data_IF_360423222993
#
_entry.id   IF_360423222993
#
_cell.length_a   1.000
_cell.length_b   1.000
_cell.length_c   1.000
_cell.angle_alpha   90.00
_cell.angle_beta   90.00
_cell.angle_gamma   90.00
#
_symmetry.space_group_name_H-M   'P 1'
#
loop_
_entity.id
_entity.type
_entity.pdbx_description
1 polymer ?
#
# COMPACT_ATOMS: atom_id res chain seq x y z
N UNK A 1 11.53 7.19 5.94
CA UNK A 1 12.22 6.82 4.63
C UNK A 1 12.82 5.21 4.56
N UNK A 2 13.59 4.60 5.87
CA UNK A 2 13.88 3.51 5.53
C UNK A 2 13.42 2.53 5.94
N UNK A 3 11.92 2.54 6.97
CA UNK A 3 10.48 1.73 7.08
C UNK A 3 9.87 2.08 6.06
N UNK A 4 9.61 2.28 5.38
CA UNK A 4 8.85 2.58 4.01
C UNK A 4 9.84 1.41 3.20
N UNK A 5 10.99 2.16 2.92
CA UNK A 5 11.93 1.30 2.18
C UNK A 5 11.80 -0.35 2.25
N UNK A 6 11.58 -1.02 3.39
CA UNK A 6 12.13 -2.11 4.19
C UNK A 6 10.60 -2.88 3.44
N UNK A 7 9.83 -2.14 4.53
CA UNK A 7 7.97 -2.78 2.87
C UNK A 7 8.17 -2.70 2.24
N UNK A 8 8.92 -1.74 1.00
CA UNK A 8 8.84 -2.03 -0.48
C UNK A 8 9.69 -3.03 -0.68
N UNK A 9 10.48 -3.54 -0.23
CA UNK A 9 11.58 -5.06 -0.71
C UNK A 9 10.31 -6.25 -0.60
N UNK A 10 8.80 -6.03 -0.21
CA UNK A 10 8.04 -6.99 0.39
C UNK A 10 7.61 -7.01 -1.60
N UNK A 11 7.37 -6.22 -2.37
CA UNK A 11 6.88 -6.15 -3.66
C UNK A 11 7.92 -7.20 -4.41
N UNK A 12 9.20 -7.21 -4.15
CA UNK A 12 10.31 -8.33 -4.81
C UNK A 12 9.37 -9.79 -4.59
N UNK A 13 9.60 -9.89 -3.17
CA UNK A 13 9.13 -11.04 -2.87
C UNK A 13 7.89 -12.04 -3.57
N UNK A 14 6.97 -10.51 -3.45
CA UNK A 14 5.36 -10.99 -3.99
C UNK A 14 6.03 -11.52 -5.48
N UNK A 15 6.03 -11.04 -5.98
CA UNK A 15 6.89 -11.31 -7.77
C UNK A 15 7.75 -12.56 -7.67
N UNK A 16 8.43 -13.21 -6.91
CA UNK A 16 9.10 -14.52 -6.41
C UNK A 16 8.44 -15.54 -6.47
N UNK A 17 6.98 -15.19 -5.48
CA UNK A 17 6.06 -15.86 -4.64
C UNK A 17 4.97 -17.06 -5.81
N UNK A 18 4.69 -15.33 -6.85
CA UNK A 18 4.13 -15.43 -7.77
C UNK A 18 4.44 -16.56 -8.88
N UNK A 19 5.56 -16.24 -9.29
CA UNK A 19 6.12 -17.20 -10.06
C UNK A 19 6.43 -18.64 -9.48
N UNK A 20 7.14 -19.20 -8.38
CA UNK A 20 7.16 -20.46 -7.57
C UNK A 20 5.76 -20.98 -7.92
N UNK A 21 4.01 -20.22 -7.25
CA UNK A 21 3.18 -21.16 -7.21
C UNK A 21 2.14 -20.92 -8.53
N UNK A 22 2.72 -20.47 -9.89
CA UNK A 22 2.22 -20.49 -10.91
C UNK A 22 2.75 -21.54 -12.15
N UNK A 23 1.73 -22.69 -12.67
CA UNK A 23 2.25 -22.94 -14.01
C UNK A 23 2.85 -21.82 -14.76
N UNK A 24 4.35 -22.21 -15.65
CA UNK A 24 4.90 -21.28 -16.63
C UNK A 24 4.35 -20.31 -17.71
N UNK A 25 3.29 -21.50 -17.91
CA UNK A 25 2.06 -20.76 -19.12
C UNK A 25 0.73 -19.46 -18.21
N UNK A 26 0.86 -19.28 -16.95
CA UNK A 26 0.12 -18.39 -16.46
C UNK A 26 0.61 -17.63 -15.75
N UNK A 27 1.70 -17.68 -15.66
CA UNK A 27 2.85 -16.98 -14.97
C UNK A 27 3.07 -15.42 -15.26
N UNK A 28 2.47 -15.18 -16.78
CA UNK A 28 2.54 -13.61 -17.11
C UNK A 28 1.49 -12.84 -16.25
N UNK A 29 0.22 -13.47 -16.58
CA UNK A 29 -1.20 -12.71 -16.26
C UNK A 29 -0.84 -12.74 -14.53
N UNK A 30 -0.95 -13.61 -13.64
CA UNK A 30 -0.59 -14.05 -12.23
C UNK A 30 0.27 -12.49 -12.35
N UNK A 31 1.49 -12.07 -12.93
CA UNK A 31 2.76 -11.24 -12.49
C UNK A 31 1.59 -9.87 -12.86
N UNK A 32 0.74 -9.88 -13.97
CA UNK A 32 0.04 -8.70 -14.26
C UNK A 32 -0.82 -8.30 -13.36
N UNK A 33 -1.56 -9.35 -12.84
CA UNK A 33 -2.93 -9.17 -11.78
C UNK A 33 -2.13 -8.67 -10.56
N UNK A 34 -0.93 -8.57 -10.39
CA UNK A 34 -0.24 -8.21 -8.65
C UNK A 34 0.50 -6.98 -8.80
N UNK A 35 0.58 -6.62 -10.44
CA UNK A 35 1.04 -5.08 -10.97
C UNK A 35 -0.53 -4.74 -10.82
N UNK A 36 -1.27 -4.78 -11.06
CA UNK A 36 -2.75 -4.22 -11.00
C UNK A 36 -3.26 -3.78 -9.19
N UNK A 37 -3.12 -4.94 -9.32
CA UNK A 37 -2.82 -4.64 -7.16
C UNK A 37 -2.39 -3.54 -6.67
N UNK A 38 -1.16 -2.79 -7.17
CA UNK A 38 -0.66 -2.02 -6.87
C UNK A 38 -1.34 -0.67 -7.14
N UNK A 39 -1.36 -0.86 -8.47
CA UNK A 39 -2.42 0.61 -9.21
C UNK A 39 -4.11 0.27 -8.56
N UNK A 40 -4.79 -0.42 -8.09
CA UNK A 40 -6.10 -0.39 -7.54
C UNK A 40 -5.39 0.17 -6.31
N UNK A 41 -4.59 -0.40 -5.37
CA UNK A 41 -4.10 0.00 -4.15
C UNK A 41 -4.18 1.75 -4.20
N UNK A 42 -3.34 2.19 -4.82
CA UNK A 42 -3.52 3.31 -5.44
C UNK A 42 -4.42 4.24 -5.53
N UNK A 43 -5.71 3.71 -6.78
CA UNK A 43 -6.43 4.35 -7.09
C UNK A 43 -7.93 4.34 -5.91
N UNK A 44 -7.50 3.74 -4.38
CA UNK A 44 -8.02 3.50 -3.37
C UNK A 44 -7.96 4.70 -2.60
N UNK A 45 -6.30 4.44 -2.45
CA UNK A 45 -5.51 5.03 -1.25
C UNK A 45 -5.40 6.37 -1.36
N UNK A 46 -5.72 7.19 -2.71
CA UNK A 46 -5.22 8.59 -3.36
C UNK A 46 -6.70 9.51 -2.87
N UNK A 47 -7.70 9.04 -3.15
CA UNK A 47 -9.03 9.83 -2.86
C UNK A 47 -8.79 9.35 -1.63
N UNK A 48 -9.24 8.32 -1.06
CA UNK A 48 -9.36 8.28 0.24
C UNK A 48 -8.52 9.48 1.36
N UNK A 49 -7.13 9.82 1.11
CA UNK A 49 -6.13 10.19 1.54
C UNK A 49 -6.39 12.02 1.46
N UNK A 50 -6.89 12.29 0.14
CA UNK A 50 -8.16 13.20 -0.86
C UNK A 50 -8.91 13.30 0.52
N UNK A 51 -10.05 12.54 0.68
CA UNK A 51 -11.36 12.92 1.52
C UNK A 51 -10.59 13.39 3.04
N UNK A 52 -9.70 12.27 3.49
CA UNK A 52 -9.45 12.68 4.45
C UNK A 52 -8.42 13.86 5.15
N UNK A 53 -8.28 14.60 4.11
CA UNK A 53 -7.44 15.83 4.14
C UNK A 53 -8.68 16.82 4.36
N UNK A 54 -9.44 16.54 3.03
CA UNK A 54 -10.64 17.87 3.01
C UNK A 54 -11.20 17.95 4.21
N UNK A 55 -11.95 16.55 4.71
CA UNK A 55 -12.28 16.48 6.14
C UNK A 55 -11.65 17.11 7.34
N UNK A 56 -10.22 17.43 7.43
CA UNK A 56 -9.28 18.29 8.11
C UNK A 56 -9.86 19.59 8.94
N UNK A 57 -10.08 19.68 9.99
CA UNK A 57 -10.37 21.09 10.19
C UNK A 57 -8.84 22.13 10.33
N UNK A 58 -9.30 23.43 9.69
CA UNK A 58 -8.44 24.07 9.85
C UNK A 58 -7.43 24.35 8.22
N UNK A 59 -8.35 24.02 7.10
CA UNK A 59 -8.25 24.40 5.68
C UNK A 59 -8.48 25.92 5.53
N UNK A 60 -8.03 26.23 4.62
CA UNK A 60 -8.03 28.09 3.71
C UNK A 60 -8.08 28.21 2.70
N UNK A 61 -8.91 28.62 1.71
CA UNK A 61 -8.82 28.67 0.43
C UNK A 61 -8.19 30.03 0.63
N UNK A 62 -6.67 29.86 -0.18
CA UNK A 62 -6.10 31.45 -0.28
C UNK A 62 -6.15 31.40 -2.04
N UNK A 63 -6.62 32.64 -2.66
CA UNK A 63 -6.07 32.40 -4.12
C UNK A 63 -7.00 31.25 -5.04
N UNK A 64 -8.49 30.76 -4.58
CA UNK A 64 -9.06 29.39 -4.85
C UNK A 64 -7.83 28.27 -5.04
N UNK A 65 -7.02 28.09 -3.95
CA UNK A 65 -6.01 27.24 -3.68
C UNK A 65 -6.47 26.59 -2.36
N UNK A 66 -6.45 25.57 -2.29
CA UNK A 66 -6.77 24.70 -0.42
C UNK A 66 -5.23 24.60 0.21
N UNK A 67 -5.36 25.88 1.25
CA UNK A 67 -4.11 25.39 1.61
C UNK A 67 -4.76 24.25 3.33
N UNK A 68 -3.82 23.33 3.63
CA UNK A 68 -3.54 22.55 4.47
C UNK A 68 -2.70 22.81 5.91
N UNK A 69 -3.05 22.81 6.52
CA UNK A 69 -2.24 22.76 7.85
C UNK A 69 -1.15 21.68 7.62
N UNK A 70 -0.17 21.48 8.54
CA UNK A 70 0.71 20.37 8.94
C UNK A 70 0.07 19.36 9.71
N UNK A 71 -0.69 20.10 10.40
CA UNK A 71 -1.49 18.69 10.93
C UNK A 71 -2.06 17.80 10.41
N UNK A 72 -2.65 18.70 9.31
CA UNK A 72 -3.98 17.90 8.70
C UNK A 72 -3.23 17.09 7.82
N UNK A 73 -2.10 17.38 7.43
CA UNK A 73 -1.29 16.39 6.31
C UNK A 73 -0.77 15.18 7.36
N UNK A 74 -0.07 15.60 8.32
CA UNK A 74 0.15 14.08 9.20
C UNK A 74 -0.79 13.15 9.86
N UNK A 75 -1.87 13.13 10.14
CA UNK A 75 -3.51 12.61 9.65
C UNK A 75 -3.64 11.99 8.80
N UNK A 76 -3.59 13.19 7.75
CA UNK A 76 -4.01 12.18 6.65
C UNK A 76 -2.92 10.84 5.91
N UNK A 77 -1.58 11.61 6.52
CA UNK A 77 -0.71 10.56 5.83
C UNK A 77 -0.17 8.90 6.96
N UNK A 78 -0.92 9.38 8.28
CA UNK A 78 -0.70 8.46 8.84
C UNK A 78 -1.30 6.66 8.48
N UNK A 79 -1.92 7.49 7.31
CA UNK A 79 -2.86 5.98 7.21
C UNK A 79 -2.03 5.30 6.25
N UNK A 80 -0.76 5.54 5.55
CA UNK A 80 0.26 4.71 5.70
C UNK A 80 1.15 4.05 6.04
N UNK A 81 1.68 4.62 7.34
CA UNK A 81 1.84 3.14 8.28
C UNK A 81 1.12 2.31 9.02
N UNK A 82 -0.16 2.36 9.12
CA UNK A 82 -1.52 1.61 9.11
C UNK A 82 -1.89 0.96 8.44
N UNK A 83 -1.66 1.25 7.35
CA UNK A 83 -1.28 0.31 6.19
C UNK A 83 -0.56 -1.06 5.86
N UNK A 84 0.61 -0.42 6.07
CA UNK A 84 1.60 -1.47 6.55
C UNK A 84 1.79 -2.03 7.71
N UNK A 85 0.84 -1.64 8.76
CA UNK A 85 1.09 -2.45 10.15
C UNK A 85 -0.18 -3.81 9.70
N UNK A 86 -1.18 -2.70 9.23
CA UNK A 86 -2.42 -4.29 8.68
C UNK A 86 -1.73 -5.28 8.17
N UNK A 87 -0.88 -5.03 7.07
CA UNK A 87 -0.45 -5.87 6.22
C UNK A 87 0.32 -6.99 6.48
N UNK A 88 1.13 -6.66 7.63
CA UNK A 88 2.17 -6.91 8.94
C UNK A 88 1.45 -7.97 9.42
N UNK A 89 0.61 -7.46 9.77
CA UNK A 89 -0.16 -8.48 10.31
C UNK A 89 -1.33 -9.48 9.76
N UNK A 90 -1.91 -9.20 8.93
CA UNK A 90 -2.32 -9.79 7.39
C UNK A 90 -1.32 -11.33 6.96
N UNK A 91 0.05 -11.20 6.76
CA UNK A 91 0.75 -11.85 6.47
C UNK A 91 1.45 -12.57 7.83
N UNK A 92 1.59 -12.21 8.28
CA UNK A 92 1.95 -12.78 10.07
C UNK A 92 1.25 -13.76 10.32
N UNK A 93 -0.44 -14.16 10.12
CA UNK A 93 -1.40 -14.61 10.52
C UNK A 93 -1.88 -15.79 9.26
N UNK A 94 -2.00 -15.00 7.84
CA UNK A 94 -2.53 -15.66 6.89
C UNK A 94 -1.76 -16.40 5.95
N UNK A 95 -0.50 -16.03 5.85
CA UNK A 95 1.14 -16.36 5.40
C UNK A 95 1.33 -17.38 5.94
N UNK A 96 0.87 -18.77 5.81
CA UNK A 96 1.63 -19.95 6.40
C UNK A 96 2.56 -20.52 5.72
N UNK A 97 3.82 -20.55 6.03
CA UNK A 97 4.97 -20.80 5.11
C UNK A 97 4.61 -22.06 3.89
N UNK A 98 4.91 -21.95 2.91
CA UNK A 98 4.70 -22.49 1.85
C UNK A 98 5.60 -23.70 1.86
N UNK A 99 6.37 -23.50 2.39
CA UNK A 99 7.81 -24.77 2.40
C UNK A 99 8.12 -24.96 3.88
N UNK A 100 7.23 -25.90 4.90
CA UNK A 100 7.41 -26.26 6.34
C UNK A 100 8.58 -27.39 6.11
N UNK A 101 9.53 -27.73 4.98
CA UNK A 101 10.79 -28.85 4.48
C UNK A 101 11.88 -28.34 4.66
N UNK A 102 12.56 -27.97 5.62
CA UNK A 102 14.55 -28.76 5.04
C UNK A 102 14.54 -29.15 6.18
#
# INVERSE_FOLDING_TARGET
MFLLGLGAGGQTVSFAVVKDNNPAHLVGTACGFNNLSVLVGGAIFQPLVGVILHRSEGWRLVHDIPVYTVSSYQKSLMVMPCCYLASLILVLFFIKESHPSR
#
